data_IF_588539804708
#
_entry.id   IF_588539804708
#
_cell.length_a   1.000
_cell.length_b   1.000
_cell.length_c   1.000
_cell.angle_alpha   90.00
_cell.angle_beta   90.00
_cell.angle_gamma   90.00
#
_symmetry.space_group_name_H-M   'P 1'
#
loop_
_entity.id
_entity.type
_entity.pdbx_description
1 polymer ?
#
# COMPACT_ATOMS: atom_id res chain seq x y z
N UNK A 1 -40.42 -8.92 14.37
CA UNK A 1 -39.13 -8.68 13.24
C UNK A 1 -39.98 -8.46 11.67
N UNK A 2 -40.70 -9.63 11.22
CA UNK A 2 -41.37 -9.67 9.93
C UNK A 2 -41.88 -7.92 9.19
N UNK A 3 -42.70 -7.19 10.84
CA UNK A 3 -43.42 -6.37 10.40
C UNK A 3 -42.82 -4.88 10.08
N UNK A 4 -41.43 -4.79 10.74
CA UNK A 4 -40.46 -3.76 11.06
C UNK A 4 -39.98 -3.82 9.56
N UNK A 5 -39.04 -4.73 8.75
CA UNK A 5 -38.67 -5.26 7.56
C UNK A 5 -39.63 -4.98 6.55
N UNK A 6 -40.99 -5.24 6.75
CA UNK A 6 -41.93 -4.62 5.64
C UNK A 6 -42.37 -2.97 5.60
N UNK A 7 -42.31 -2.78 6.89
CA UNK A 7 -42.39 -1.13 6.74
C UNK A 7 -41.21 -0.33 6.52
N UNK A 8 -40.29 -0.93 6.54
CA UNK A 8 -38.83 -0.43 5.90
C UNK A 8 -38.52 -0.47 4.34
N UNK A 9 -39.19 -1.86 4.08
CA UNK A 9 -38.98 -2.22 2.61
C UNK A 9 -39.94 -1.03 2.29
N UNK A 10 -41.46 -1.16 2.07
CA UNK A 10 -42.28 -0.33 1.77
C UNK A 10 -42.14 1.57 1.88
N UNK A 11 -41.55 1.13 3.14
CA UNK A 11 -41.07 2.88 2.78
C UNK A 11 -39.74 3.42 1.97
N UNK A 12 -38.94 2.86 1.46
CA UNK A 12 -37.64 2.65 0.40
C UNK A 12 -38.26 2.76 -0.30
N UNK A 13 -39.49 1.58 -1.05
CA UNK A 13 -39.81 1.40 -2.30
C UNK A 13 -41.15 2.79 -2.54
N UNK A 14 -41.80 3.38 -1.41
CA UNK A 14 -42.55 4.61 -1.97
C UNK A 14 -41.62 5.76 -1.85
N UNK A 15 -40.93 6.01 -1.23
CA UNK A 15 -39.45 6.98 -1.35
C UNK A 15 -38.07 6.83 -2.39
N UNK A 16 -38.38 6.02 -2.94
CA UNK A 16 -37.03 5.36 -3.94
C UNK A 16 -36.04 6.38 -4.37
N UNK A 17 -36.69 7.78 -4.61
CA UNK A 17 -35.73 8.23 -5.17
C UNK A 17 -34.66 9.45 -4.13
N UNK A 18 -35.70 9.64 -2.48
CA UNK A 18 -34.82 10.22 -1.41
C UNK A 18 -34.28 8.80 -0.98
N UNK A 19 -34.37 7.98 -0.72
CA UNK A 19 -33.45 6.30 0.02
C UNK A 19 -31.89 6.66 -1.13
N UNK A 20 -32.52 6.82 -3.03
CA UNK A 20 -31.30 6.96 -3.80
C UNK A 20 -30.38 8.04 -3.48
N UNK A 21 -31.09 9.15 -2.86
CA UNK A 21 -30.22 10.43 -2.44
C UNK A 21 -29.21 10.41 -1.45
N UNK A 22 -29.91 9.53 -0.11
CA UNK A 22 -29.21 9.21 1.21
C UNK A 22 -28.36 8.21 0.68
N UNK A 23 -28.41 7.73 -0.02
CA UNK A 23 -26.90 6.49 -0.55
C UNK A 23 -25.82 7.45 -1.46
N UNK A 24 -26.24 8.41 -1.69
CA UNK A 24 -25.14 9.25 -3.11
C UNK A 24 -24.72 10.42 -1.72
N UNK A 25 -25.74 10.98 -0.94
CA UNK A 25 -25.35 11.72 0.05
C UNK A 25 -24.20 11.24 1.29
N UNK A 26 -24.44 10.04 1.53
CA UNK A 26 -23.47 8.82 1.91
C UNK A 26 -22.36 8.67 1.75
N UNK A 27 -22.32 8.49 0.82
CA UNK A 27 -20.92 8.59 -0.27
C UNK A 27 -20.09 9.56 -0.63
N UNK A 28 -21.03 10.29 -0.77
CA UNK A 28 -20.24 12.02 -1.01
C UNK A 28 -19.82 12.18 0.29
N UNK A 29 -19.97 11.99 1.67
CA UNK A 29 -19.71 12.84 3.02
C UNK A 29 -18.50 11.31 3.14
N UNK A 30 -19.08 10.12 2.75
CA UNK A 30 -17.64 9.45 3.38
C UNK A 30 -16.17 9.73 2.19
N UNK A 31 -16.63 10.00 0.80
CA UNK A 31 -15.15 9.97 0.14
C UNK A 31 -14.85 11.52 0.53
N UNK A 32 -15.87 12.63 0.78
CA UNK A 32 -15.08 13.75 1.12
C UNK A 32 -14.30 13.60 2.34
N UNK A 33 -14.77 12.75 4.09
CA UNK A 33 -14.24 12.37 4.65
C UNK A 33 -13.30 12.17 4.60
N UNK A 34 -12.44 10.79 3.52
CA UNK A 34 -11.32 10.20 3.00
C UNK A 34 -10.76 10.98 2.33
N UNK A 35 -11.26 12.22 1.99
CA UNK A 35 -9.73 12.80 1.12
C UNK A 35 -9.61 13.65 1.83
N UNK A 36 -10.01 14.47 3.06
CA UNK A 36 -9.82 15.07 4.02
C UNK A 36 -8.92 14.48 5.07
N UNK A 37 -8.78 12.78 5.20
CA UNK A 37 -8.58 12.74 6.10
C UNK A 37 -6.56 12.31 6.42
N UNK A 38 -6.09 12.66 6.79
CA UNK A 38 -4.72 11.94 7.05
C UNK A 38 -4.24 10.77 6.18
N UNK A 39 -3.02 10.69 5.45
CA UNK A 39 -2.65 9.37 5.14
C UNK A 39 -2.97 8.73 6.21
N UNK A 40 -3.20 7.39 5.94
CA UNK A 40 -3.31 6.02 7.15
C UNK A 40 -2.05 6.27 7.49
N UNK A 41 -1.99 6.02 9.01
CA UNK A 41 -0.91 5.87 10.21
C UNK A 41 -0.30 4.72 9.96
N UNK A 42 1.11 4.54 10.15
CA UNK A 42 2.24 3.91 10.20
C UNK A 42 1.57 2.54 10.36
N UNK A 43 1.91 1.66 9.39
CA UNK A 43 1.26 -0.26 8.93
C UNK A 43 2.75 -0.71 10.29
N UNK A 44 2.83 -0.22 11.58
CA UNK A 44 3.32 -0.95 12.82
C UNK A 44 2.64 -1.92 13.29
N UNK A 45 2.61 -2.83 13.24
CA UNK A 45 2.10 -4.05 14.19
C UNK A 45 2.49 -3.99 15.38
N UNK A 46 1.89 -3.20 16.23
CA UNK A 46 2.00 -3.45 17.76
C UNK A 46 1.56 -4.40 18.50
N UNK A 47 2.01 -5.66 19.41
CA UNK A 47 1.52 -6.22 19.91
C UNK A 47 1.39 -5.49 21.80
N UNK A 48 0.88 -4.40 22.35
CA UNK A 48 0.96 -3.72 23.43
C UNK A 48 1.17 -5.36 24.56
N UNK A 49 1.62 -4.72 26.17
CA UNK A 49 2.25 -5.76 26.96
C UNK A 49 2.95 -7.11 26.69
N UNK A 50 3.45 -7.54 24.96
CA UNK A 50 4.70 -8.63 24.96
C UNK A 50 6.14 -8.05 25.37
N UNK A 51 6.72 -8.60 25.71
CA UNK A 51 8.28 -8.58 25.81
C UNK A 51 9.14 -8.24 24.70
N UNK A 52 8.48 -8.21 23.78
CA UNK A 52 9.03 -8.55 22.18
C UNK A 52 8.39 -6.56 21.95
N UNK A 53 7.22 -6.30 22.16
CA UNK A 53 7.11 -4.98 21.91
C UNK A 53 8.26 -4.16 23.09
N UNK A 54 8.28 -4.58 24.01
CA UNK A 54 9.26 -3.92 24.50
C UNK A 54 10.38 -3.59 24.77
N UNK A 55 11.10 -4.63 23.91
CA UNK A 55 12.31 -4.19 23.11
C UNK A 55 12.20 -3.15 21.86
N UNK A 56 11.30 -3.42 21.55
CA UNK A 56 11.65 -2.78 19.85
C UNK A 56 10.81 -1.41 20.49
N UNK A 57 10.26 -0.60 21.76
CA UNK A 57 10.18 0.48 22.41
C UNK A 57 11.73 1.21 22.98
N UNK A 58 12.16 0.30 23.81
CA UNK A 58 13.34 0.21 24.13
C UNK A 58 14.42 0.66 22.94
N UNK A 59 14.24 -0.04 21.56
CA UNK A 59 15.40 -0.03 20.96
C UNK A 59 15.27 1.61 20.28
N UNK A 60 13.83 2.13 20.07
CA UNK A 60 13.93 3.46 19.12
C UNK A 60 13.94 4.16 20.05
N UNK A 61 13.96 4.23 21.77
CA UNK A 61 13.76 5.23 22.84
C UNK A 61 15.66 5.83 22.52
N UNK A 62 16.83 4.39 21.76
CA UNK A 62 17.97 4.34 22.30
C UNK A 62 18.70 4.61 20.70
N UNK A 63 18.02 4.25 20.26
CA UNK A 63 18.37 4.28 18.59
C UNK A 63 17.17 4.80 17.79
N UNK A 64 16.57 6.35 17.75
CA UNK A 64 15.88 6.64 16.98
C UNK A 64 16.53 6.60 15.84
N UNK A 65 15.24 6.32 14.74
CA UNK A 65 15.98 5.89 12.97
C UNK A 65 16.32 4.19 12.85
N UNK A 66 17.01 3.27 14.25
CA UNK A 66 16.79 2.19 13.73
C UNK A 66 15.56 1.52 14.06
N UNK A 67 14.22 1.82 13.82
CA UNK A 67 12.86 1.30 13.85
C UNK A 67 13.08 0.33 12.94
N UNK A 68 12.45 -0.76 13.82
CA UNK A 68 12.84 -2.68 13.23
C UNK A 68 11.32 -2.34 11.93
N UNK A 69 10.51 -1.50 12.00
CA UNK A 69 9.23 -1.36 10.85
C UNK A 69 9.49 -0.27 9.90
N UNK A 70 10.92 -0.12 9.55
CA UNK A 70 11.34 1.27 8.83
C UNK A 70 11.99 0.30 7.52
N UNK A 71 11.71 0.72 6.21
CA UNK A 71 12.12 0.01 4.83
C UNK A 71 13.45 -0.52 4.81
N UNK A 72 14.54 -1.38 4.53
CA UNK A 72 15.77 -1.18 3.98
C UNK A 72 15.93 -1.36 2.47
N UNK A 73 16.80 -0.69 1.93
CA UNK A 73 17.15 -0.96 0.70
C UNK A 73 19.15 -1.28 0.55
N UNK A 74 18.98 -2.07 -0.02
CA UNK A 74 20.83 -2.85 -0.39
C UNK A 74 21.46 -2.35 -1.77
N UNK A 75 22.46 -1.51 -1.51
CA UNK A 75 22.51 -0.96 -3.19
C UNK A 75 23.87 -2.08 -3.29
N UNK A 76 24.01 -2.58 -3.78
CA UNK A 76 25.08 -3.75 -3.94
C UNK A 76 26.12 -3.25 -5.55
N UNK A 77 27.22 -2.88 -5.44
CA UNK A 77 27.86 -2.08 -6.42
C UNK A 77 28.79 -2.98 -7.02
N UNK A 78 29.18 -3.78 -8.18
CA UNK A 78 30.39 -4.44 -8.68
C UNK A 78 31.37 -3.78 -9.93
N UNK A 79 32.54 -3.61 -9.28
CA UNK A 79 33.39 -3.02 -10.09
C UNK A 79 33.36 -4.07 -11.11
N UNK A 80 34.25 -3.10 -12.88
CA UNK A 80 34.06 -3.47 -13.81
C UNK A 80 35.64 -4.63 -13.74
N UNK A 81 35.39 -5.83 -14.52
CA UNK A 81 36.42 -6.87 -14.51
C UNK A 81 38.10 -6.13 -14.97
N UNK A 82 38.57 -5.82 -13.49
CA UNK A 82 39.91 -5.81 -13.43
C UNK A 82 40.63 -4.49 -12.57
N UNK A 83 39.39 -3.63 -12.22
CA UNK A 83 39.10 -2.71 -11.18
C UNK A 83 38.60 -3.30 -9.70
N UNK A 84 38.76 -2.39 -8.52
CA UNK A 84 38.45 -2.25 -7.85
C UNK A 84 37.19 -1.44 -7.28
N UNK A 85 37.07 -2.11 -6.18
CA UNK A 85 35.67 -1.11 -5.13
C UNK A 85 36.81 0.20 -4.80
N UNK A 86 38.34 -0.03 -4.67
CA UNK A 86 38.61 1.24 -3.75
C UNK A 86 39.52 2.06 -4.92
N UNK A 87 39.52 1.56 -5.77
CA UNK A 87 40.27 2.34 -6.95
C UNK A 87 39.78 3.92 -6.98
N UNK A 88 40.09 4.93 -7.33
CA UNK A 88 39.34 6.59 -7.12
C UNK A 88 38.38 6.73 -7.81
N UNK A 89 38.12 6.39 -8.96
CA UNK A 89 37.02 6.63 -9.90
C UNK A 89 35.66 5.61 -9.15
N UNK A 90 36.26 4.52 -9.20
CA UNK A 90 34.89 3.67 -8.85
C UNK A 90 34.59 4.30 -6.88
N UNK A 91 35.67 4.58 -6.29
CA UNK A 91 35.31 5.03 -4.79
C UNK A 91 34.22 6.21 -4.93
N UNK A 92 34.68 7.14 -5.78
CA UNK A 92 34.30 8.73 -6.20
C UNK A 92 32.48 8.27 -6.15
N UNK A 93 32.48 7.71 -7.48
CA UNK A 93 30.84 6.94 -7.59
C UNK A 93 30.24 6.61 -6.83
N UNK A 94 30.71 5.51 -5.71
CA UNK A 94 29.79 5.26 -4.93
C UNK A 94 29.92 5.88 -3.52
N UNK A 95 30.71 7.01 -3.28
CA UNK A 95 30.40 7.93 -2.28
C UNK A 95 28.92 8.97 -2.79
N UNK A 96 29.29 9.77 -4.09
CA UNK A 96 28.25 10.27 -4.47
C UNK A 96 27.36 9.63 -4.69
N UNK A 97 26.99 8.21 -4.82
CA UNK A 97 25.78 7.65 -4.91
C UNK A 97 24.91 7.89 -3.47
N UNK A 98 26.03 7.47 -2.40
CA UNK A 98 25.59 7.59 -1.56
C UNK A 98 25.04 8.71 -0.41
N UNK A 99 25.77 9.90 -0.96
CA UNK A 99 25.05 10.84 -0.77
C UNK A 99 24.25 11.58 -1.00
N UNK A 100 23.76 11.38 -2.29
CA UNK A 100 22.81 11.48 -3.19
C UNK A 100 21.30 10.44 -2.23
N UNK A 101 21.80 9.22 -2.11
CA UNK A 101 20.59 8.56 -1.31
C UNK A 101 20.54 9.06 0.44
N UNK A 102 21.51 9.86 0.81
CA UNK A 102 21.11 10.50 2.10
C UNK A 102 20.83 11.82 2.50
N UNK A 103 20.58 11.96 1.20
CA UNK A 103 19.91 13.23 0.81
C UNK A 103 18.26 13.39 0.91
N UNK A 104 17.67 12.05 0.71
CA UNK A 104 16.05 11.75 0.68
C UNK A 104 15.35 11.91 1.80
N UNK A 105 14.27 12.36 1.17
CA UNK A 105 13.48 12.95 2.17
C UNK A 105 12.78 11.92 3.23
N UNK A 106 12.74 11.05 2.91
CA UNK A 106 12.36 9.96 4.05
C UNK A 106 13.11 8.50 4.17
N UNK A 107 14.77 9.13 4.17
CA UNK A 107 15.90 8.30 4.33
C UNK A 107 16.62 8.42 6.15
N UNK A 108 16.22 7.60 6.97
CA UNK A 108 16.47 7.47 8.01
C UNK A 108 18.34 7.53 8.40
N UNK A 109 19.09 6.80 7.46
CA UNK A 109 20.26 7.06 7.31
C UNK A 109 20.72 5.83 5.99
N UNK A 110 21.69 5.93 5.93
CA UNK A 110 22.76 5.71 5.19
C UNK A 110 24.02 5.23 5.35
N UNK A 111 24.16 3.33 5.47
CA UNK A 111 25.83 2.86 6.07
C UNK A 111 26.33 3.04 4.89
N UNK A 112 28.00 3.95 4.52
CA UNK A 112 28.30 3.97 3.71
C UNK A 112 29.54 2.02 3.93
N UNK A 113 29.85 2.08 2.32
CA UNK A 113 30.44 0.75 2.45
C UNK A 113 31.77 0.76 3.15
N UNK A 114 32.89 1.92 2.55
CA UNK A 114 34.05 1.84 3.25
C UNK A 114 34.54 2.09 5.03
N UNK A 115 33.19 2.62 5.51
CA UNK A 115 33.03 2.93 7.06
C UNK A 115 32.49 1.52 7.30
N UNK A 116 31.47 1.12 7.18
CA UNK A 116 30.95 -0.25 7.48
C UNK A 116 31.35 -1.32 7.37
N UNK A 117 33.01 -1.41 6.48
CA UNK A 117 33.60 -2.72 6.21
C UNK A 117 32.40 -3.34 5.36
N UNK A 118 31.98 -3.09 4.34
CA UNK A 118 31.01 -3.80 3.50
C UNK A 118 31.55 -4.02 2.20
N UNK A 119 33.11 -3.78 2.07
CA UNK A 119 33.93 -4.33 1.18
C UNK A 119 33.93 -6.20 0.72
N UNK A 120 33.49 -6.59 -0.56
CA UNK A 120 34.03 -8.01 -0.22
C UNK A 120 35.54 -8.14 -0.30
N UNK A 121 36.07 -9.22 0.12
CA UNK A 121 37.55 -9.71 0.66
C UNK A 121 38.32 -9.75 -0.95
N UNK A 122 37.92 -9.86 -1.91
CA UNK A 122 38.17 -9.88 -3.07
C UNK A 122 38.30 -8.35 -3.71
N UNK A 123 37.52 -7.23 -3.24
CA UNK A 123 37.78 -5.85 -3.67
C UNK A 123 36.85 -5.60 -4.56
N UNK A 124 36.15 -6.41 -5.41
CA UNK A 124 35.13 -6.13 -6.58
C UNK A 124 33.96 -6.17 -5.85
N UNK A 125 33.22 -5.92 -5.11
CA UNK A 125 31.89 -6.15 -4.64
C UNK A 125 32.09 -5.02 -3.39
N UNK A 126 31.36 -4.32 -3.44
CA UNK A 126 30.46 -3.31 -2.40
C UNK A 126 29.05 -2.88 -2.21
N UNK A 127 28.61 -3.02 -0.50
CA UNK A 127 27.38 -2.54 -0.30
C UNK A 127 27.08 -1.66 -0.03
N UNK A 128 25.85 -0.76 0.22
CA UNK A 128 25.39 0.13 1.25
C UNK A 128 24.30 0.01 1.31
N UNK A 129 24.20 -0.05 2.52
CA UNK A 129 22.38 -0.30 3.51
C UNK A 129 21.67 1.37 3.62
N UNK A 130 20.58 1.10 3.19
CA UNK A 130 20.05 2.52 3.40
C UNK A 130 18.21 2.16 4.02
N UNK A 131 18.54 2.96 5.43
CA UNK A 131 17.47 2.35 5.75
C UNK A 131 16.35 4.04 5.75
N UNK A 132 14.99 4.16 5.89
CA UNK A 132 13.83 4.59 5.81
C UNK A 132 12.91 4.67 7.01
N UNK A 133 12.80 5.94 7.00
CA UNK A 133 11.75 6.49 8.39
C UNK A 133 10.19 5.28 8.17
N UNK A 134 9.79 5.40 6.83
CA UNK A 134 8.92 4.46 6.87
C UNK A 134 8.76 3.08 6.29
N UNK A 135 7.42 2.72 6.71
CA UNK A 135 7.65 1.08 5.75
C UNK A 135 7.78 1.22 4.36
N UNK A 136 7.99 -0.34 3.44
CA UNK A 136 7.87 -0.07 2.51
C UNK A 136 6.88 0.02 1.61
N UNK A 137 5.80 0.07 1.94
CA UNK A 137 4.35 -0.08 1.98
C UNK A 137 3.78 1.55 1.88
N UNK A 138 4.54 1.84 2.11
CA UNK A 138 4.10 4.04 3.12
C UNK A 138 5.42 4.61 2.08
N UNK A 139 6.35 4.30 1.97
CA UNK A 139 7.63 4.81 0.92
C UNK A 139 6.76 5.09 -0.12
N UNK A 140 7.25 6.70 -0.33
CA UNK A 140 6.65 7.31 -1.62
C UNK A 140 7.25 6.77 -2.99
N UNK A 141 6.22 6.94 -4.10
CA UNK A 141 7.04 6.85 -5.41
C UNK A 141 8.44 7.47 -5.70
N UNK A 142 8.12 8.61 -5.19
CA UNK A 142 9.03 9.30 -5.63
C UNK A 142 10.58 9.22 -4.94
N UNK A 143 10.85 8.29 -3.58
CA UNK A 143 11.50 7.99 -2.83
C UNK A 143 12.31 6.75 -3.67
N UNK A 144 10.99 5.72 -4.37
CA UNK A 144 11.88 4.31 -4.82
C UNK A 144 12.39 4.75 -6.36
N UNK A 145 11.61 5.78 -7.04
CA UNK A 145 12.26 6.24 -8.38
C UNK A 145 13.78 7.02 -7.94
N UNK A 146 14.07 7.77 -7.12
CA UNK A 146 15.36 8.23 -6.68
C UNK A 146 16.54 7.27 -6.59
N UNK A 147 15.98 6.24 -5.49
CA UNK A 147 16.71 5.18 -5.29
C UNK A 147 17.10 4.22 -6.82
N UNK A 148 16.22 4.09 -7.39
CA UNK A 148 16.75 3.30 -8.60
C UNK A 148 17.46 4.65 -9.52
N UNK A 149 17.02 6.12 -9.39
CA UNK A 149 17.74 6.89 -10.35
C UNK A 149 18.84 7.06 -10.20
N UNK A 150 19.32 6.94 -9.02
CA UNK A 150 20.77 6.73 -7.97
C UNK A 150 21.72 5.43 -8.51
N UNK A 151 20.94 4.50 -8.22
CA UNK A 151 21.20 3.45 -8.84
C UNK A 151 22.00 3.48 -10.30
N UNK A 152 20.88 3.82 -11.21
CA UNK A 152 20.75 3.93 -12.50
C UNK A 152 22.40 5.11 -12.94
N UNK A 153 22.49 6.00 -12.42
CA UNK A 153 23.67 7.22 -12.12
C UNK A 153 24.92 6.07 -12.25
N UNK A 154 25.03 5.38 -10.81
CA UNK A 154 26.42 4.60 -10.92
C UNK A 154 26.69 3.06 -11.97
N UNK A 155 25.38 2.91 -12.67
CA UNK A 155 25.79 2.03 -13.61
C UNK A 155 26.23 2.94 -14.91
N UNK A 156 25.59 3.88 -15.37
CA UNK A 156 26.05 4.85 -16.19
C UNK A 156 27.89 5.05 -16.24
N UNK A 157 27.83 5.49 -14.86
CA UNK A 157 29.10 5.50 -14.28
C UNK A 157 30.47 3.86 -14.68
N UNK A 158 29.57 3.36 -15.18
CA UNK A 158 30.39 2.01 -15.49
C UNK A 158 30.30 0.78 -14.35
N UNK A 159 29.68 1.25 -13.15
CA UNK A 159 29.60 0.25 -12.08
C UNK A 159 28.47 -0.98 -12.88
N UNK A 160 28.60 -1.84 -12.16
CA UNK A 160 27.49 -3.04 -12.13
C UNK A 160 26.61 -2.69 -10.96
N UNK A 161 25.09 -2.74 -10.89
CA UNK A 161 24.37 -2.21 -9.91
C UNK A 161 23.40 -3.14 -9.69
N UNK A 162 23.02 -3.75 -8.35
CA UNK A 162 21.94 -4.26 -8.64
C UNK A 162 21.30 -3.90 -6.73
N UNK A 163 19.85 -3.51 -7.07
CA UNK A 163 19.19 -2.87 -5.19
C UNK A 163 17.69 -3.86 -4.97
N UNK A 164 18.42 -4.20 -3.66
CA UNK A 164 17.47 -5.55 -3.36
C UNK A 164 17.20 -4.84 -2.07
N UNK A 165 16.25 -5.28 -0.79
CA UNK A 165 15.89 -5.23 0.25
C UNK A 165 13.87 -5.03 -0.11
N UNK A 166 13.26 -4.68 0.79
CA UNK A 166 12.09 -4.61 1.09
C UNK A 166 11.25 -3.28 0.32
N UNK A 167 12.36 -2.10 0.75
CA UNK A 167 11.89 -0.78 0.04
C UNK A 167 11.67 -0.61 -1.47
N UNK A 168 11.95 -1.85 -2.24
CA UNK A 168 11.81 -2.18 -3.63
C UNK A 168 10.67 -3.25 -4.15
N UNK A 169 10.01 -3.51 -3.00
CA UNK A 169 8.76 -4.86 -2.85
C UNK A 169 8.10 -3.98 -3.66
N UNK A 170 7.75 -4.59 -4.32
CA UNK A 170 6.18 -4.24 -5.09
C UNK A 170 5.16 -4.67 -4.45
N UNK A 171 4.30 -3.38 -3.85
CA UNK A 171 3.38 -2.86 -3.55
C UNK A 171 2.12 -3.98 -4.35
N UNK A 172 1.59 -4.82 -3.91
CA UNK A 172 0.47 -5.45 -4.61
C UNK A 172 -0.44 -4.24 -5.13
N UNK A 173 -0.16 -4.38 -6.53
CA UNK A 173 -1.24 -3.87 -7.46
C UNK A 173 -2.72 -4.00 -7.10
N UNK A 174 -3.18 -2.96 -5.91
CA UNK A 174 -4.81 -2.94 -5.22
C UNK A 174 -5.44 -2.00 -6.36
N UNK A 175 -5.72 -2.75 -7.62
CA UNK A 175 -6.18 -2.06 -8.49
C UNK A 175 -6.61 -3.05 -10.03
N UNK A 176 -5.91 -3.39 -10.24
CA UNK A 176 -5.66 -4.12 -11.86
C UNK A 176 -6.67 -5.61 -11.57
N UNK A 177 -6.32 -6.24 -10.98
CA UNK A 177 -6.90 -7.26 -10.17
C UNK A 177 -8.56 -7.10 -10.07
N UNK A 178 -8.88 -6.74 -9.17
CA UNK A 178 -10.42 -5.92 -8.71
C UNK A 178 -10.79 -5.64 -9.86
N UNK A 179 -10.74 -4.60 -10.64
CA UNK A 179 -11.08 -4.34 -12.12
C UNK A 179 -11.36 -5.94 -12.43
N UNK A 180 -10.42 -6.74 -13.11
CA UNK A 180 -10.52 -7.90 -13.65
C UNK A 180 -11.78 -8.78 -12.82
N UNK A 181 -11.66 -9.13 -11.48
CA UNK A 181 -13.06 -9.64 -10.82
C UNK A 181 -14.08 -9.10 -11.28
N UNK A 182 -14.26 -7.81 -11.04
CA UNK A 182 -15.10 -7.03 -11.42
C UNK A 182 -16.31 -6.97 -12.67
N UNK A 183 -15.16 -7.78 -13.58
CA UNK A 183 -15.35 -7.56 -15.51
C UNK A 183 -16.07 -8.92 -15.07
N UNK A 184 -15.31 -9.79 -14.41
CA UNK A 184 -15.78 -11.35 -14.69
C UNK A 184 -16.89 -11.72 -13.75
N UNK A 185 -17.07 -11.00 -12.96
CA UNK A 185 -18.70 -10.92 -11.88
C UNK A 185 -19.61 -10.39 -12.94
N UNK A 186 -19.70 -9.28 -13.45
CA UNK A 186 -20.74 -8.95 -14.30
C UNK A 186 -20.51 -9.63 -15.33
N UNK A 187 -19.84 -10.10 -16.19
CA UNK A 187 -20.01 -11.48 -17.60
C UNK A 187 -20.97 -12.66 -16.95
N UNK A 188 -20.69 -13.15 -15.49
CA UNK A 188 -21.48 -13.91 -14.79
C UNK A 188 -23.13 -13.61 -14.19
N UNK A 189 -23.36 -12.28 -13.65
CA UNK A 189 -24.05 -11.74 -13.27
C UNK A 189 -25.35 -11.65 -14.60
N UNK A 190 -24.97 -11.42 -15.82
CA UNK A 190 -25.54 -10.85 -17.57
C UNK A 190 -25.81 -12.67 -17.70
N UNK A 191 -24.93 -13.46 -17.75
CA UNK A 191 -25.34 -14.81 -17.92
C UNK A 191 -26.52 -15.32 -17.08
N UNK A 192 -26.02 -15.20 -16.13
CA UNK A 192 -27.28 -16.02 -14.90
C UNK A 192 -28.48 -15.17 -14.90
N UNK A 193 -28.77 -13.76 -15.08
CA UNK A 193 -29.82 -13.10 -15.16
C UNK A 193 -30.69 -12.96 -16.51
N UNK A 194 -30.04 -13.09 -17.41
CA UNK A 194 -29.77 -12.73 -18.97
C UNK A 194 -30.52 -11.11 -19.25
N UNK A 195 -30.43 -10.20 -18.46
CA UNK A 195 -30.45 -8.78 -18.59
C UNK A 195 -29.46 -8.05 -17.65
N UNK A 196 -28.93 -7.01 -18.41
CA UNK A 196 -27.90 -5.98 -18.12
C UNK A 196 -28.34 -5.10 -17.17
N UNK A 197 -29.37 -5.26 -17.27
CA UNK A 197 -29.94 -4.57 -15.89
C UNK A 197 -30.12 -4.76 -14.79
N UNK A 198 -30.30 -6.17 -15.15
CA UNK A 198 -30.51 -7.57 -13.38
C UNK A 198 -29.31 -7.44 -13.30
N UNK A 199 -28.36 -7.48 -14.24
CA UNK A 199 -26.42 -7.88 -13.29
C UNK A 199 -25.87 -6.65 -13.11
N UNK A 200 -26.72 -5.59 -13.80
CA UNK A 200 -26.01 -3.82 -13.41
C UNK A 200 -26.57 -3.29 -12.26
N UNK A 201 -27.50 -3.91 -11.51
CA UNK A 201 -28.08 -3.07 -10.38
C UNK A 201 -27.04 -4.15 -9.09
N UNK A 202 -27.32 -5.32 -8.89
CA UNK A 202 -26.50 -5.87 -7.84
C UNK A 202 -24.65 -5.11 -7.92
N UNK A 203 -24.39 -5.22 -9.04
CA UNK A 203 -22.89 -4.67 -9.59
C UNK A 203 -22.70 -3.24 -8.82
N UNK A 204 -23.71 -2.44 -9.46
CA UNK A 204 -23.67 -0.86 -8.76
C UNK A 204 -23.98 -0.88 -7.33
N UNK A 205 -25.10 -1.57 -6.69
CA UNK A 205 -25.51 -1.74 -5.57
C UNK A 205 -24.17 -1.55 -4.45
N UNK A 206 -23.29 -2.82 -5.01
CA UNK A 206 -21.99 -3.79 -3.87
C UNK A 206 -21.11 -2.41 -4.15
N UNK A 207 -20.73 -1.94 -5.07
CA UNK A 207 -20.04 -1.23 -5.23
C UNK A 207 -20.12 0.35 -4.70
N UNK A 208 -21.22 0.94 -4.74
CA UNK A 208 -21.58 2.50 -3.53
C UNK A 208 -21.55 1.64 -2.03
N UNK A 209 -22.12 0.20 -1.70
CA UNK A 209 -22.08 0.04 -0.41
C UNK A 209 -20.17 -0.12 -0.10
N UNK A 210 -19.32 -0.86 -0.90
CA UNK A 210 -18.27 -0.61 -0.74
C UNK A 210 -17.19 0.36 -0.72
N UNK A 211 -17.83 1.38 -1.57
CA UNK A 211 -17.42 2.44 -1.85
C UNK A 211 -17.56 3.64 -0.42
N UNK A 212 -18.94 3.44 0.15
CA UNK A 212 -19.05 3.91 1.44
C UNK A 212 -18.12 3.48 2.80
N UNK A 213 -17.92 2.15 2.73
CA UNK A 213 -17.31 1.37 3.42
C UNK A 213 -15.52 1.83 3.58
N UNK A 214 -15.03 1.53 2.51
CA UNK A 214 -14.18 1.56 2.33
C UNK A 214 -13.77 3.56 2.72
N UNK A 215 -14.31 4.47 2.07
CA UNK A 215 -14.08 5.82 2.26
C UNK A 215 -14.27 5.96 4.02
N UNK A 216 -14.91 5.33 4.60
CA UNK A 216 -15.17 5.43 5.94
C UNK A 216 -14.03 5.02 7.00
N UNK A 217 -13.62 4.02 6.44
CA UNK A 217 -12.46 3.28 6.86
C UNK A 217 -11.62 4.09 6.57
N UNK A 218 -11.19 4.83 5.46
CA UNK A 218 -9.96 5.77 5.53
C UNK A 218 -9.98 6.94 6.40
N UNK A 219 -11.44 7.04 6.57
CA UNK A 219 -11.59 8.44 7.20
C UNK A 219 -11.37 8.27 8.52
N UNK A 220 -11.69 7.46 8.86
CA UNK A 220 -11.42 6.91 10.60
C UNK A 220 -10.01 6.02 10.70
N UNK A 221 -9.48 6.00 9.51
CA UNK A 221 -8.38 5.35 9.86
C UNK A 221 -7.51 5.82 10.99
N UNK A 222 -6.60 7.06 10.98
CA UNK A 222 -5.86 7.75 11.96
C UNK A 222 -6.50 7.59 12.92
N UNK A 223 -8.06 7.63 13.41
CA UNK A 223 -8.46 7.94 14.43
C UNK A 223 -8.65 6.57 15.40
N UNK A 224 -8.21 5.76 14.79
CA UNK A 224 -8.47 4.09 14.95
C UNK A 224 -7.72 2.96 14.58
N UNK A 225 -5.79 3.87 14.25
CA UNK A 225 -5.31 3.44 13.96
C UNK A 225 -5.22 1.79 13.40
N UNK A 226 -5.58 2.00 11.92
CA UNK A 226 -6.21 1.24 11.06
C UNK A 226 -5.20 1.13 10.10
N UNK A 227 -4.24 -0.10 9.84
CA UNK A 227 -3.38 0.36 8.76
C UNK A 227 -4.45 -0.46 7.11
N UNK A 228 -3.15 -0.24 6.16
CA UNK A 228 -3.72 -0.92 5.16
C UNK A 228 -4.05 -1.83 4.76
N UNK A 229 -4.23 -2.87 5.93
CA UNK A 229 -4.54 -4.44 5.15
C UNK A 229 -6.24 -4.32 5.38
N UNK A 230 -6.91 -3.62 6.49
CA UNK A 230 -7.94 -3.27 6.79
C UNK A 230 -8.67 -2.78 5.87
N UNK A 231 -8.10 -1.93 4.96
CA UNK A 231 -8.95 -1.43 3.87
C UNK A 231 -9.10 -2.53 2.63
N UNK A 232 -7.81 -3.29 2.43
CA UNK A 232 -7.63 -4.34 1.27
C UNK A 232 -9.00 -5.02 1.87
N UNK A 233 -8.90 -5.73 3.26
CA UNK A 233 -10.10 -7.03 3.71
C UNK A 233 -11.20 -6.27 3.71
N UNK A 234 -11.49 -5.14 3.53
CA UNK A 234 -12.75 -4.40 3.89
C UNK A 234 -13.44 -4.99 2.48
N UNK A 235 -12.49 -4.37 1.38
CA UNK A 235 -12.75 -4.20 -0.17
C UNK A 235 -13.30 -5.59 -0.64
N UNK A 236 -12.16 -5.80 -0.34
CA UNK A 236 -11.74 -7.86 -1.04
C UNK A 236 -13.65 -8.76 -0.33
N UNK A 237 -14.09 -8.23 1.03
CA UNK A 237 -15.20 -9.49 1.76
C UNK A 237 -16.34 -8.34 0.87
N UNK A 238 -16.23 -7.17 1.73
CA UNK A 238 -17.43 -6.14 1.01
C UNK A 238 -17.37 -6.18 -0.42
N UNK A 239 -16.69 -6.49 -1.20
CA UNK A 239 -17.57 -6.70 -2.60
C UNK A 239 -18.11 -8.11 -3.03
N UNK A 240 -17.69 -9.04 -2.44
CA UNK A 240 -17.59 -10.49 -2.67
C UNK A 240 -19.85 -10.89 -1.86
N UNK A 241 -19.83 -10.08 -0.69
CA UNK A 241 -20.66 -10.33 0.00
C UNK A 241 -21.51 -9.52 0.02
N UNK A 242 -21.41 -8.07 -0.79
CA UNK A 242 -21.84 -6.81 -1.12
C UNK A 242 -22.80 -7.55 -2.71
N UNK A 243 -22.18 -8.10 -3.38
CA UNK A 243 -22.72 -8.53 -4.55
C UNK A 243 -23.30 -9.91 -4.32
N UNK A 244 -23.58 -10.85 -3.51
CA UNK A 244 -24.24 -12.15 -2.87
C UNK A 244 -25.58 -11.74 -2.23
N UNK A 245 -25.48 -10.60 -1.28
CA UNK A 245 -26.98 -9.70 -1.17
C UNK A 245 -27.82 -9.22 -2.07
N UNK A 246 -26.89 -8.47 -2.46
CA UNK A 246 -27.53 -7.87 -3.89
C UNK A 246 -28.51 -8.59 -4.90
N UNK A 247 -27.64 -10.21 -4.79
CA UNK A 247 -28.26 -10.96 -5.97
C UNK A 247 -29.62 -11.72 -5.34
N UNK A 248 -29.34 -11.62 -4.18
CA UNK A 248 -30.15 -12.60 -3.15
C UNK A 248 -31.99 -11.72 -3.20
N UNK A 249 -31.51 -10.40 -3.00
CA UNK A 249 -32.89 -9.94 -2.91
C UNK A 249 -33.33 -9.32 -4.34
N UNK A 250 -32.51 -9.11 -5.85
CA UNK A 250 -32.99 -9.05 -7.11
C UNK A 250 -33.43 -10.44 -7.87
N UNK A 251 -32.87 -11.82 -6.89
CA UNK A 251 -33.56 -12.98 -7.64
C UNK A 251 -34.70 -13.15 -7.06
N UNK A 252 -34.86 -12.59 -5.59
CA UNK A 252 -36.61 -12.89 -4.83
C UNK A 252 -37.52 -12.13 -5.31
N UNK A 253 -37.03 -10.96 -6.34
CA UNK A 253 -38.05 -9.85 -6.70
C UNK A 253 -38.90 -9.81 -8.29
N UNK A 254 -37.79 -10.51 -8.92
CA UNK A 254 -38.13 -11.26 -9.96
C UNK A 254 -39.41 -12.07 -10.42
#
# INVERSE_FOLDING_TARGET
MATFLYKLGRLAFRRRHFVALIWVALLTLAGVGAASAPPAGNSSFSIPGTEAQKAFDLLEQRFPGASADGATARVVFKAPSGEKMTDAGNKATVQKTVDELADGSEVASVADPYTGNAVSKDGTIAYASVKYDVSGMELEESTKDALEDAAQQARDAGLTVEVGGDALQAVPETGATEVIGIAVAAVVLVITFGSLVAAGLPLLTALIGVGIGVSSITALASALELGSTTSILAMMIGLAVGIDYALFIVSRYR
#
